data_IF_391472586678
#
_entry.id   IF_391472586678
#
_cell.length_a   1.000
_cell.length_b   1.000
_cell.length_c   1.000
_cell.angle_alpha   90.00
_cell.angle_beta   90.00
_cell.angle_gamma   90.00
#
_symmetry.space_group_name_H-M   'P 1'
#
loop_
_entity.id
_entity.type
_entity.pdbx_description
1 polymer ?
#
# COMPACT_ATOMS: atom_id res chain seq x y z
N UNK A 1 -7.98 -12.24 13.74
CA UNK A 1 -8.10 -10.89 13.00
C UNK A 1 -9.52 -10.90 12.39
N UNK A 2 -10.00 -9.86 12.46
CA UNK A 2 -11.57 -9.02 11.72
C UNK A 2 -11.33 -9.27 10.36
N UNK A 3 -12.28 -10.30 9.76
CA UNK A 3 -12.55 -10.39 8.12
C UNK A 3 -12.61 -8.49 7.20
N UNK A 4 -11.74 -8.65 6.53
CA UNK A 4 -12.11 -7.88 5.88
C UNK A 4 -13.13 -7.04 5.14
N UNK A 5 -13.17 -5.78 5.24
CA UNK A 5 -14.69 -5.20 4.83
C UNK A 5 -14.51 -5.04 3.12
N UNK A 6 -13.40 -5.27 2.17
CA UNK A 6 -13.28 -5.37 1.14
C UNK A 6 -11.91 -6.03 1.15
N UNK A 7 -11.39 -6.66 -0.50
CA UNK A 7 -10.45 -6.62 -0.86
C UNK A 7 -10.35 -6.68 -2.60
N UNK A 8 -9.51 -5.85 -2.85
CA UNK A 8 -8.84 -5.92 -4.45
C UNK A 8 -7.62 -6.58 -4.70
N UNK A 9 -7.67 -7.35 -5.61
CA UNK A 9 -6.81 -8.21 -5.97
C UNK A 9 -6.01 -7.66 -7.62
N UNK A 10 -4.59 -8.20 -7.71
CA UNK A 10 -3.68 -7.81 -8.65
C UNK A 10 -3.41 -6.13 -8.91
N UNK A 11 -3.22 -5.29 -7.89
CA UNK A 11 -2.98 -3.95 -7.95
C UNK A 11 -1.77 -3.85 -6.97
N UNK A 12 -1.13 -2.67 -7.12
CA UNK A 12 0.12 -1.98 -7.17
C UNK A 12 -0.14 -2.23 -5.47
N UNK A 13 1.17 -1.73 -4.83
CA UNK A 13 0.99 -1.29 -3.26
C UNK A 13 0.93 0.36 -3.37
N UNK A 14 1.29 0.94 -4.48
CA UNK A 14 0.84 2.18 -4.53
C UNK A 14 -0.44 2.22 -4.61
N UNK A 15 -1.41 1.78 -5.69
CA UNK A 15 -2.33 1.73 -5.63
C UNK A 15 -3.56 1.62 -4.21
N UNK A 16 -2.99 0.49 -3.65
CA UNK A 16 -3.52 0.43 -2.31
C UNK A 16 -3.13 1.28 -1.09
N UNK A 17 -2.10 1.82 -1.24
CA UNK A 17 -1.57 2.69 -0.22
C UNK A 17 -2.57 4.46 -0.75
N UNK A 18 -2.55 4.10 -2.08
CA UNK A 18 -3.48 6.09 -2.15
C UNK A 18 -4.87 6.11 -2.41
N UNK A 19 -5.43 4.68 -2.28
CA UNK A 19 -6.81 4.65 -2.87
C UNK A 19 -7.84 4.09 -1.86
N UNK A 20 -8.55 4.47 -1.04
CA UNK A 20 -10.02 3.67 -0.38
C UNK A 20 -10.25 3.12 -1.06
N UNK A 21 -10.56 2.05 -0.30
CA UNK A 21 -11.23 0.64 -0.62
C UNK A 21 -12.69 0.55 -0.51
N UNK A 22 -12.75 1.59 0.27
CA UNK A 22 -14.48 1.62 1.23
C UNK A 22 -14.96 2.82 0.47
N UNK A 23 -16.04 3.20 0.58
CA UNK A 23 -16.97 4.22 0.39
C UNK A 23 -17.82 4.25 1.80
N UNK A 24 -18.08 5.52 1.44
CA UNK A 24 -19.16 6.01 2.43
C UNK A 24 -20.54 5.65 2.45
N UNK A 25 -20.80 4.82 3.98
CA UNK A 25 -20.67 4.91 4.58
C UNK A 25 -19.85 4.38 6.04
N UNK A 26 -18.81 3.27 4.80
CA UNK A 26 -17.74 2.84 5.70
C UNK A 26 -16.34 3.30 5.49
N UNK A 27 -16.40 4.07 6.06
CA UNK A 27 -14.74 4.88 6.04
C UNK A 27 -13.69 3.37 6.37
N UNK A 28 -12.46 3.89 5.87
CA UNK A 28 -11.12 3.16 5.70
C UNK A 28 -10.23 3.34 6.83
N UNK A 29 -10.07 2.49 7.99
CA UNK A 29 -8.79 2.95 8.56
C UNK A 29 -7.50 2.35 8.21
N UNK A 30 -7.86 1.33 7.96
CA UNK A 30 -6.43 0.55 7.74
C UNK A 30 -6.67 0.13 6.68
N UNK A 31 -5.36 -0.47 6.28
CA UNK A 31 -5.22 -1.57 5.13
C UNK A 31 -4.09 -2.49 5.05
N UNK A 32 -4.20 -3.96 5.08
CA UNK A 32 -3.08 -4.52 4.85
C UNK A 32 -2.66 -5.26 2.77
N UNK A 33 -1.71 -4.77 2.64
CA UNK A 33 -0.90 -5.54 1.20
C UNK A 33 -0.64 -6.76 1.63
N UNK A 34 -1.16 -7.93 0.91
CA UNK A 34 -0.71 -8.87 0.34
C UNK A 34 0.11 -9.12 -0.68
N UNK A 35 1.86 -9.09 -0.32
CA UNK A 35 2.14 -9.06 -1.78
C UNK A 35 2.56 -9.84 -2.65
N UNK A 36 2.17 -10.49 -4.04
CA UNK A 36 2.37 -11.53 -5.14
C UNK A 36 3.98 -11.11 -5.48
N UNK A 37 5.07 -12.00 -5.00
CA UNK A 37 6.32 -12.00 -5.86
C UNK A 37 6.36 -12.88 -7.16
N UNK A 38 4.98 -13.49 -7.70
CA UNK A 38 5.25 -13.34 -9.18
C UNK A 38 5.11 -12.55 -10.11
N UNK A 39 5.38 -10.96 -9.25
CA UNK A 39 4.94 -10.22 -10.74
C UNK A 39 6.06 -9.22 -9.83
N UNK A 40 7.13 -9.21 -9.45
CA UNK A 40 7.96 -8.42 -8.69
C UNK A 40 8.52 -7.60 -9.89
N UNK A 41 9.14 -8.46 -11.15
CA UNK A 41 9.67 -7.99 -12.15
C UNK A 41 9.17 -7.23 -13.06
N UNK A 42 7.58 -6.80 -12.60
CA UNK A 42 6.86 -5.92 -13.79
C UNK A 42 6.97 -4.25 -12.89
N UNK A 43 6.59 -3.06 -13.89
CA UNK A 43 6.49 -2.04 -13.38
C UNK A 43 6.08 -1.38 -12.27
N UNK A 44 6.08 -1.02 -11.35
CA UNK A 44 5.08 -0.24 -10.14
C UNK A 44 5.11 -1.59 -9.15
N UNK A 45 5.84 -2.99 -8.96
CA UNK A 45 5.98 -3.66 -8.46
C UNK A 45 5.75 -2.83 -6.98
N UNK A 46 6.07 -3.65 -5.84
CA UNK A 46 4.74 -4.66 -5.96
C UNK A 46 3.90 -5.11 -6.11
N UNK A 47 3.15 -6.01 -6.78
CA UNK A 47 1.50 -6.34 -6.90
C UNK A 47 1.29 -6.98 -5.96
N UNK A 48 0.17 -7.55 -5.64
CA UNK A 48 -0.73 -7.87 -4.71
C UNK A 48 -2.33 -7.51 -4.84
N UNK A 49 -2.67 -8.12 -3.12
CA UNK A 49 -3.64 -8.34 -2.69
C UNK A 49 -3.85 -6.93 -1.70
N UNK A 50 -4.93 -6.17 -1.63
CA UNK A 50 -5.32 -5.39 -0.79
C UNK A 50 -6.77 -5.30 0.19
N UNK A 51 -6.66 -5.93 1.70
CA UNK A 51 -7.67 -6.05 2.17
C UNK A 51 -7.65 -4.48 2.86
N UNK A 52 -8.94 -4.01 2.98
CA UNK A 52 -9.49 -2.81 3.37
C UNK A 52 -10.31 -3.20 4.42
N UNK A 53 -10.34 -1.98 5.73
CA UNK A 53 -10.81 -2.64 6.98
C UNK A 53 -11.66 -0.90 7.86
N UNK A 54 -12.41 -1.13 7.86
CA UNK A 54 -13.28 -0.37 9.07
C UNK A 54 -12.80 -0.20 10.48
N UNK A 55 -11.61 -0.88 10.89
CA UNK A 55 -11.27 -0.81 11.92
C UNK A 55 -9.63 -1.23 11.71
N UNK A 56 -8.65 -0.91 12.67
CA UNK A 56 -7.75 -1.17 12.50
C UNK A 56 -6.86 -2.40 13.95
N UNK A 57 -5.64 -2.59 13.26
CA UNK A 57 -5.17 -3.21 14.74
C UNK A 57 -4.37 -2.69 15.26
N UNK A 58 -4.28 -2.85 16.67
CA UNK A 58 -3.37 -2.73 17.49
C UNK A 58 -2.02 -3.29 17.42
N UNK A 59 -1.01 -2.51 18.12
CA UNK A 59 0.67 -2.54 17.92
C UNK A 59 0.68 -4.30 18.04
N UNK A 60 0.11 -4.95 19.08
CA UNK A 60 0.49 -6.19 19.77
C UNK A 60 -0.33 -6.78 19.06
N UNK A 61 -0.99 -6.81 17.97
CA UNK A 61 -2.16 -7.43 16.94
C UNK A 61 -1.48 -7.64 15.74
N UNK A 62 0.19 -6.83 15.69
CA UNK A 62 1.01 -7.05 14.19
C UNK A 62 1.92 -8.06 14.26
N UNK A 63 2.66 -8.58 13.44
CA UNK A 63 3.74 -9.55 13.63
C UNK A 63 4.31 -8.71 12.05
N UNK A 64 5.54 -8.24 12.08
CA UNK A 64 6.62 -8.16 11.26
C UNK A 64 6.62 -8.74 9.53
N UNK A 65 6.16 -8.81 8.60
CA UNK A 65 5.91 -9.20 7.57
C UNK A 65 6.83 -8.58 6.69
N UNK A 66 8.30 -8.65 6.54
CA UNK A 66 9.28 -8.61 5.73
C UNK A 66 9.09 -8.44 4.13
N UNK A 67 8.75 -7.81 3.47
CA UNK A 67 8.71 -7.86 1.82
C UNK A 67 7.28 -8.97 1.32
N UNK A 68 6.97 -9.61 2.41
CA UNK A 68 5.32 -10.17 1.94
C UNK A 68 4.15 -9.12 2.30
N UNK A 69 4.14 -8.20 3.17
CA UNK A 69 3.33 -7.71 3.71
C UNK A 69 3.52 -6.11 3.69
N UNK A 70 2.48 -5.28 3.60
CA UNK A 70 2.65 -3.82 4.12
C UNK A 70 1.10 -3.28 4.94
N UNK A 71 1.45 -2.47 5.24
CA UNK A 71 0.53 -2.11 6.32
C UNK A 71 0.32 -0.28 6.08
N UNK A 72 -1.10 -0.30 5.62
CA UNK A 72 -1.50 1.49 5.47
C UNK A 72 -2.52 1.97 6.81
N UNK A 73 -1.97 2.92 7.45
CA UNK A 73 -3.54 3.49 8.38
C UNK A 73 -3.71 5.06 7.99
N UNK A 74 -4.62 5.67 8.14
CA UNK A 74 -5.01 6.23 8.20
C UNK A 74 -5.58 7.47 9.20
N UNK A 75 -6.00 8.54 9.11
CA UNK A 75 -5.85 9.68 10.61
C UNK A 75 -4.99 9.91 11.41
N UNK A 76 -3.54 9.19 10.78
CA UNK A 76 -2.78 9.37 12.03
C UNK A 76 -3.05 8.49 13.09
N UNK A 77 -3.42 7.16 12.80
CA UNK A 77 -3.99 5.87 13.84
C UNK A 77 -2.31 5.00 13.88
N UNK A 78 -1.45 5.37 13.06
CA UNK A 78 -0.23 4.36 13.37
C UNK A 78 0.71 5.04 14.00
N UNK A 79 0.29 6.14 14.61
CA UNK A 79 1.53 6.40 15.20
C UNK A 79 3.00 7.27 15.09
N UNK A 80 3.29 6.85 13.77
CA UNK A 80 4.39 8.03 12.83
C UNK A 80 3.77 7.94 11.41
N UNK A 81 4.33 9.08 10.84
CA UNK A 81 3.98 9.40 9.32
C UNK A 81 4.97 8.25 8.77
N UNK A 82 4.46 7.11 7.79
CA UNK A 82 5.44 6.26 7.14
C UNK A 82 6.39 6.96 5.95
N UNK A 83 7.24 6.02 5.81
CA UNK A 83 8.44 6.07 4.86
C UNK A 83 7.85 6.65 3.24
N UNK A 84 6.38 6.04 3.28
CA UNK A 84 5.64 6.52 2.28
C UNK A 84 6.00 5.68 0.68
N UNK A 85 5.01 5.50 -0.48
CA UNK A 85 4.89 4.59 -1.65
C UNK A 85 4.96 5.52 -2.73
N UNK A 86 5.94 5.18 -4.06
CA UNK A 86 6.00 6.49 -5.28
C UNK A 86 4.21 6.24 -5.70
N UNK A 87 3.86 7.13 -6.77
CA UNK A 87 2.88 7.54 -7.11
C UNK A 87 2.20 6.09 -8.03
N UNK A 88 1.64 5.42 -8.88
CA UNK A 88 0.89 4.40 -9.03
C UNK A 88 1.35 4.57 -10.66
N UNK A 89 2.56 3.33 -11.04
CA UNK A 89 3.23 3.61 -12.13
C UNK A 89 2.22 2.60 -13.37
N UNK A 90 2.88 3.03 -14.31
CA UNK A 90 1.90 2.88 -15.65
C UNK A 90 2.56 1.04 -15.90
N UNK A 91 1.98 -0.13 -16.31
CA UNK A 91 2.65 -1.22 -16.23
C UNK A 91 3.54 -1.53 -16.85
N UNK A 92 3.25 -1.05 -18.14
CA UNK A 92 4.28 -0.76 -19.22
C UNK A 92 5.86 -0.57 -19.00
N UNK A 93 5.86 0.38 -18.59
CA UNK A 93 6.76 1.20 -18.81
C UNK A 93 7.42 2.61 -17.28
N UNK A 94 6.38 2.38 -16.38
CA UNK A 94 6.81 2.45 -15.40
C UNK A 94 6.62 3.84 -15.24
N UNK A 95 6.03 4.55 -15.85
CA UNK A 95 5.70 6.08 -16.09
C UNK A 95 5.00 6.72 -14.88
N UNK A 96 4.63 7.31 -13.86
CA UNK A 96 3.73 8.01 -12.84
C UNK A 96 2.52 8.30 -13.24
N UNK A 97 1.61 7.87 -12.93
CA UNK A 97 0.08 8.13 -13.15
C UNK A 97 -0.58 8.41 -11.99
N UNK A 98 -2.27 8.66 -12.00
CA UNK A 98 -2.97 8.64 -11.09
C UNK A 98 -4.22 7.62 -11.65
N UNK A 99 -5.58 7.51 -10.25
CA UNK A 99 -6.21 6.84 -10.85
C UNK A 99 -7.84 8.09 -10.37
N UNK A 100 -8.49 8.02 -10.86
CA UNK A 100 -9.64 8.55 -10.92
C UNK A 100 -10.65 7.97 -9.83
N UNK A 101 -11.07 9.18 -8.56
CA UNK A 101 -11.83 8.80 -7.88
C UNK A 101 -12.95 8.07 -8.15
N UNK A 102 -13.57 8.50 -9.43
CA UNK A 102 -15.33 8.12 -9.59
C UNK A 102 -15.20 6.73 -9.91
N UNK A 103 -14.28 6.47 -10.84
CA UNK A 103 -14.86 5.51 -11.75
C UNK A 103 -13.55 4.39 -11.33
N UNK A 104 -12.58 4.82 -11.01
CA UNK A 104 -11.48 3.75 -10.83
C UNK A 104 -10.56 3.76 -11.84
N UNK A 105 -10.28 4.72 -13.14
CA UNK A 105 -9.93 4.57 -14.10
C UNK A 105 -8.34 5.01 -13.88
N UNK A 106 -7.46 4.09 -14.82
CA UNK A 106 -5.91 4.84 -14.73
C UNK A 106 -5.77 5.75 -15.83
N UNK A 107 -4.69 6.84 -15.32
CA UNK A 107 -4.58 7.69 -16.54
C UNK A 107 -2.69 8.33 -16.19
N UNK A 108 -1.89 8.33 -17.29
CA UNK A 108 -1.21 8.28 -17.29
C UNK A 108 -0.48 10.24 -17.06
N UNK A 109 0.89 10.37 -15.97
CA UNK A 109 0.99 12.00 -16.09
C UNK A 109 0.19 12.29 -14.79
N UNK A 110 0.75 13.62 -14.64
CA UNK A 110 0.31 14.21 -13.74
C UNK A 110 -1.18 14.33 -12.84
N UNK A 111 -1.41 13.97 -11.90
CA UNK A 111 -3.09 14.06 -11.47
C UNK A 111 -3.63 15.60 -11.77
N UNK A 112 -4.83 15.38 -12.23
CA UNK A 112 -5.69 16.78 -11.83
C UNK A 112 -5.99 17.25 -10.63
N UNK A 113 -5.06 17.73 -9.86
CA UNK A 113 -5.12 18.47 -8.60
C UNK A 113 -6.70 19.07 -8.51
N UNK A 114 -7.19 20.13 -9.23
CA UNK A 114 -8.13 20.61 -9.20
C UNK A 114 -9.32 20.09 -9.06
N UNK A 115 -9.51 18.59 -8.83
CA UNK A 115 -10.30 17.95 -8.85
C UNK A 115 -10.31 16.90 -7.26
N UNK A 116 -8.79 17.24 -6.60
CA UNK A 116 -8.30 16.76 -5.21
C UNK A 116 -9.46 16.81 -4.37
N UNK A 117 -10.22 16.57 -3.59
CA UNK A 117 -11.01 16.49 -2.14
C UNK A 117 -10.06 16.58 -1.00
N UNK A 118 -9.32 17.77 -0.65
CA UNK A 118 -8.99 17.21 0.23
C UNK A 118 -9.35 16.45 1.75
N UNK A 119 -8.75 16.04 2.82
CA UNK A 119 -9.96 15.85 3.81
C UNK A 119 -11.12 15.19 3.68
N UNK A 120 -11.37 14.34 2.64
CA UNK A 120 -12.52 14.34 1.76
C UNK A 120 -13.82 13.26 2.96
N UNK A 121 -13.23 12.48 4.13
CA UNK A 121 -13.59 11.95 5.13
C UNK A 121 -14.39 13.05 6.12
N UNK A 122 -13.49 13.98 6.34
CA UNK A 122 -14.12 15.44 7.31
C UNK A 122 -15.11 15.81 7.00
N UNK A 123 -15.91 15.55 5.65
CA UNK A 123 -16.99 16.05 5.34
C UNK A 123 -18.11 15.09 5.26
N UNK A 124 -17.80 13.60 5.66
CA UNK A 124 -18.69 12.73 5.38
C UNK A 124 -20.15 12.89 7.22
N UNK A 125 -21.09 12.51 7.27
CA UNK A 125 -21.95 12.91 8.06
C UNK A 125 -21.40 12.13 9.48
N UNK A 126 -21.19 12.39 10.94
CA UNK A 126 -21.14 11.99 12.31
C UNK A 126 -19.55 11.71 12.11
N UNK A 127 -18.86 12.02 11.22
CA UNK A 127 -17.77 11.52 11.05
C UNK A 127 -16.74 12.15 12.14
N UNK A 128 -16.64 13.48 12.39
CA UNK A 128 -16.23 13.93 13.56
C UNK A 128 -16.22 13.12 14.71
N UNK A 129 -17.57 12.83 15.65
CA UNK A 129 -18.11 11.89 16.56
C UNK A 129 -17.15 10.30 16.46
N UNK A 130 -17.41 10.19 15.38
CA UNK A 130 -16.47 8.29 14.78
C UNK A 130 -15.00 8.94 15.44
N UNK A 131 -14.38 9.61 15.04
CA UNK A 131 -13.21 10.05 14.97
C UNK A 131 -12.44 10.26 16.26
N UNK A 132 -13.21 10.86 17.47
CA UNK A 132 -12.88 11.18 18.11
C UNK A 132 -12.81 9.98 19.51
N UNK A 133 -14.13 8.87 18.78
CA UNK A 133 -13.42 7.50 19.47
C UNK A 133 -12.77 6.43 19.07
N UNK A 134 -12.10 7.19 18.22
CA UNK A 134 -11.00 6.37 17.46
C UNK A 134 -9.77 6.26 18.83
N UNK A 135 -8.70 5.18 18.64
CA UNK A 135 -7.76 5.42 19.92
C UNK A 135 -6.76 5.28 19.13
N UNK A 136 -6.00 6.27 18.30
CA UNK A 136 -4.35 6.27 17.88
C UNK A 136 -3.60 5.57 18.54
N UNK A 137 -2.24 4.74 18.13
CA UNK A 137 -1.28 4.39 18.88
C UNK A 137 -0.54 5.48 19.31
N UNK A 138 0.08 4.85 20.32
CA UNK A 138 0.95 5.46 21.35
C UNK A 138 2.15 6.22 20.09
N UNK A 139 2.43 7.09 20.20
CA UNK A 139 3.65 7.80 19.58
C UNK A 139 4.94 6.70 19.10
N UNK A 140 5.40 6.18 20.38
CA UNK A 140 6.46 5.36 19.97
C UNK A 140 6.09 4.16 20.17
N UNK A 141 5.19 3.80 19.41
CA UNK A 141 4.38 2.28 19.17
C UNK A 141 5.21 1.73 18.20
N UNK A 142 5.40 2.26 17.34
CA UNK A 142 6.07 1.75 15.55
C UNK A 142 7.02 1.37 15.63
N UNK A 143 8.09 2.40 16.79
CA UNK A 143 9.54 1.89 16.79
C UNK A 143 10.15 0.75 17.16
N UNK A 144 8.97 -0.44 17.79
CA UNK A 144 9.39 -1.82 17.87
C UNK A 144 9.35 -2.53 16.06
N UNK A 145 9.02 -2.07 15.33
CA UNK A 145 8.78 -2.49 13.73
C UNK A 145 9.95 -1.82 13.24
N UNK A 146 10.71 -0.43 13.68
CA UNK A 146 11.79 -0.07 12.99
C UNK A 146 13.16 -0.54 13.37
N UNK A 147 14.23 -0.67 12.57
CA UNK A 147 15.78 -1.19 12.87
C UNK A 147 16.75 -0.35 12.70
N UNK A 148 16.10 0.94 13.13
CA UNK A 148 17.43 2.34 13.33
C UNK A 148 17.63 3.00 11.77
N UNK A 149 17.27 2.32 10.56
CA UNK A 149 18.08 3.21 9.41
C UNK A 149 16.21 3.25 8.69
N UNK A 150 16.56 4.58 7.82
CA UNK A 150 15.52 4.98 7.50
C UNK A 150 15.11 4.00 6.17
N UNK A 151 13.78 4.10 6.40
CA UNK A 151 13.20 2.96 5.18
C UNK A 151 13.51 3.66 3.92
N UNK A 152 13.74 2.74 2.98
CA UNK A 152 13.32 3.24 1.45
C UNK A 152 12.29 3.51 1.55
N UNK A 153 11.73 5.02 0.13
CA UNK A 153 10.35 5.69 -0.22
C UNK A 153 9.72 4.36 -0.90
N UNK A 154 10.19 3.69 -1.55
CA UNK A 154 9.02 2.59 -1.97
C UNK A 154 9.45 1.09 -1.82
N UNK A 155 8.75 0.04 -1.21
CA UNK A 155 8.66 -1.12 -0.98
C UNK A 155 9.63 -1.72 -2.02
N UNK A 156 10.38 -3.41 -1.82
CA UNK A 156 11.61 -3.61 -2.44
C UNK A 156 10.43 -4.63 -3.32
N UNK A 157 10.60 -5.06 -4.86
CA UNK A 157 10.30 -5.91 -5.37
C UNK A 157 11.25 -7.21 -5.15
N UNK A 158 10.96 -7.91 -4.45
CA UNK A 158 11.75 -9.27 -4.51
C UNK A 158 11.61 -9.68 -2.95
N UNK A 159 11.61 -11.20 -2.58
CA UNK A 159 11.30 -11.95 -1.34
C UNK A 159 12.58 -11.09 -0.33
N UNK A 160 13.10 -11.27 0.82
CA UNK A 160 14.03 -10.85 1.61
C UNK A 160 15.49 -10.89 1.11
N UNK A 161 15.42 -12.37 0.33
CA UNK A 161 17.25 -12.68 0.12
C UNK A 161 17.78 -12.24 -0.95
N UNK A 162 16.60 -11.64 -2.02
CA UNK A 162 16.88 -11.92 -3.27
C UNK A 162 17.49 -10.28 -3.69
N UNK A 163 17.71 -10.21 -5.05
CA UNK A 163 17.63 -8.28 -5.62
C UNK A 163 16.52 -7.93 -5.13
N UNK A 164 16.53 -6.11 -5.74
CA UNK A 164 15.06 -6.02 -5.94
C UNK A 164 15.18 -5.60 -7.56
N UNK A 165 13.97 -6.48 -8.01
CA UNK A 165 13.48 -6.86 -9.22
C UNK A 165 12.40 -5.11 -10.10
N UNK A 166 12.59 -4.68 -9.30
CA UNK A 166 11.78 -3.05 -9.75
C UNK A 166 12.45 -2.78 -11.17
N UNK A 167 11.76 -2.79 -11.74
CA UNK A 167 12.56 -2.27 -13.50
C UNK A 167 12.90 -0.75 -13.83
N UNK A 168 11.91 0.06 -12.81
CA UNK A 168 11.99 1.34 -12.58
C UNK A 168 11.41 2.17 -13.44
N UNK A 169 11.41 3.06 -14.05
CA UNK A 169 10.64 3.74 -15.00
C UNK A 169 11.45 3.73 -16.57
N UNK A 170 11.25 3.39 -17.39
CA UNK A 170 11.59 3.49 -18.89
C UNK A 170 12.50 5.24 -18.77
N UNK A 171 13.49 5.02 -19.49
CA UNK A 171 13.71 6.94 -19.68
C UNK A 171 12.82 7.36 -20.62
N UNK A 172 12.60 8.55 -19.79
CA UNK A 172 11.62 9.38 -20.75
C UNK A 172 10.65 9.48 -20.08
N UNK A 173 9.82 8.44 -19.35
CA UNK A 173 8.64 8.39 -18.89
C UNK A 173 8.63 9.40 -17.62
N UNK A 174 7.55 10.25 -17.29
CA UNK A 174 7.11 11.20 -16.43
C UNK A 174 7.66 10.40 -15.21
N UNK A 175 8.22 11.02 -14.29
CA UNK A 175 8.27 10.63 -12.89
C UNK A 175 10.37 10.00 -12.85
N UNK A 176 10.08 9.32 -14.03
CA UNK A 176 11.75 9.09 -14.02
C UNK A 176 12.32 8.46 -13.03
N UNK A 177 11.44 7.23 -12.43
CA UNK A 177 11.58 6.51 -10.91
C UNK A 177 12.91 5.87 -11.57
N UNK A 178 13.84 5.37 -10.34
CA UNK A 178 15.01 4.66 -10.22
C UNK A 178 14.58 3.76 -9.11
N UNK A 179 14.64 2.89 -8.91
CA UNK A 179 14.60 1.85 -8.03
C UNK A 179 15.84 1.92 -7.02
N UNK A 180 15.23 1.78 -5.16
CA UNK A 180 16.40 1.62 -5.04
C UNK A 180 17.16 0.51 -4.53
N UNK A 181 18.33 0.25 -4.37
CA UNK A 181 19.34 -0.84 -4.32
C UNK A 181 18.77 -2.11 -3.15
N UNK A 182 19.20 -3.26 -3.10
CA UNK A 182 18.59 -4.11 -2.71
C UNK A 182 19.16 -4.19 -1.30
N UNK A 183 20.43 -3.61 -0.91
CA UNK A 183 21.63 -3.38 -0.06
C UNK A 183 20.97 -2.12 1.20
N UNK A 184 19.76 -1.61 0.62
CA UNK A 184 19.24 -0.22 1.36
C UNK A 184 18.15 -0.86 1.65
N UNK A 185 17.61 -2.22 2.21
CA UNK A 185 16.47 -2.72 2.62
C UNK A 185 17.31 -3.75 4.00
N UNK A 186 16.66 -3.53 5.15
CA UNK A 186 16.85 -4.01 5.92
C UNK A 186 15.58 -4.91 6.57
N UNK A 187 15.82 -5.69 7.38
CA UNK A 187 14.50 -6.36 8.00
C UNK A 187 14.48 -5.96 9.17
N UNK A 188 13.23 -5.95 9.84
CA UNK A 188 12.80 -5.23 11.40
C UNK A 188 14.12 -6.11 12.43
N UNK A 189 14.30 -5.67 13.16
CA UNK A 189 15.10 -6.17 14.19
C UNK A 189 15.42 -7.33 14.84
N UNK A 190 13.71 -7.36 15.11
CA UNK A 190 13.42 -9.11 15.54
C UNK A 190 13.07 -9.92 14.92
N UNK A 191 12.83 -9.94 13.33
CA UNK A 191 12.68 -10.29 12.27
C UNK A 191 13.24 -11.99 12.22
N UNK A 192 12.77 -13.07 12.27
CA UNK A 192 12.76 -14.60 13.11
C UNK A 192 12.99 -15.07 11.22
N UNK A 193 12.35 -14.78 10.03
CA UNK A 193 12.16 -15.25 9.00
C UNK A 193 12.85 -15.61 8.32
N UNK A 194 12.48 -16.51 6.88
CA UNK A 194 13.71 -17.30 6.10
C UNK A 194 13.81 -16.58 4.89
N UNK A 195 14.32 -16.94 4.15
CA UNK A 195 14.67 -16.42 2.75
C UNK A 195 13.66 -16.76 1.78
N UNK A 196 13.36 -17.77 2.27
CA UNK A 196 12.23 -18.44 1.54
C UNK A 196 10.89 -18.77 1.83
N UNK A 197 10.60 -18.08 3.06
CA UNK A 197 9.11 -18.44 3.61
C UNK A 197 7.93 -17.84 2.94
N UNK A 198 7.72 -18.85 2.12
CA UNK A 198 6.13 -19.40 1.15
C UNK A 198 5.47 -19.77 2.25
N UNK A 199 5.46 -19.44 3.51
CA UNK A 199 4.25 -19.45 4.43
C UNK A 199 2.56 -18.94 3.77
N UNK A 200 2.34 -18.51 2.87
CA UNK A 200 1.37 -18.37 1.97
C UNK A 200 1.37 -19.20 0.87
N UNK A 201 0.68 -20.70 0.77
CA UNK A 201 1.07 -20.96 0.07
C UNK A 201 -0.02 -20.48 -1.17
N UNK A 202 0.34 -20.11 -2.28
CA UNK A 202 0.11 -19.62 -3.99
C UNK A 202 -0.97 -21.15 -4.11
N UNK A 203 -2.50 -20.87 -4.23
CA UNK A 203 -3.13 -22.04 -4.76
C UNK A 203 -2.57 -21.80 -6.14
N UNK A 204 -3.16 -23.16 -7.18
CA UNK A 204 -2.22 -22.97 -8.51
C UNK A 204 -3.18 -22.02 -9.58
N UNK A 205 -2.32 -21.58 -10.77
CA UNK A 205 -2.75 -21.62 -12.07
C UNK A 205 -3.87 -20.78 -12.20
N UNK A 206 -4.44 -19.43 -12.71
CA UNK A 206 -5.09 -18.40 -13.31
C UNK A 206 -3.66 -17.28 -13.86
N UNK A 207 -4.04 -17.94 -15.02
CA UNK A 207 -3.54 -16.91 -16.05
C UNK A 207 -4.97 -16.25 -16.07
N UNK A 208 -4.36 -14.50 -15.82
CA UNK A 208 -5.58 -13.36 -15.47
C UNK A 208 -5.90 -13.05 -16.81
N UNK A 209 -7.04 -13.56 -17.27
CA UNK A 209 -7.40 -12.54 -18.18
C UNK A 209 -8.34 -11.45 -17.46
N UNK A 210 -7.86 -10.32 -18.49
CA UNK A 210 -8.07 -8.51 -18.05
C UNK A 210 -9.49 -8.52 -17.87
N UNK A 211 -10.19 -8.57 -16.83
CA UNK A 211 -11.09 -8.51 -16.34
C UNK A 211 -11.38 -6.98 -15.66
N UNK A 212 -12.30 -5.89 -16.77
CA UNK A 212 -12.57 -4.27 -15.90
C UNK A 212 -13.09 -4.54 -14.88
N UNK A 213 -12.07 -3.78 -13.78
CA UNK A 213 -12.55 -3.85 -12.34
C UNK A 213 -14.07 -2.70 -12.84
N UNK A 214 -15.19 -2.92 -12.53
CA UNK A 214 -16.45 -2.06 -12.77
C UNK A 214 -16.43 -1.67 -11.07
N UNK A 215 -16.56 0.02 -11.04
CA UNK A 215 -16.83 0.83 -9.66
C UNK A 215 -16.87 0.09 -8.31
N UNK A 216 -16.49 1.58 -7.20
CA UNK A 216 -16.80 1.97 -6.42
C UNK A 216 -16.04 3.00 -5.93
N UNK A 217 -16.46 4.11 -5.67
CA UNK A 217 -15.54 5.50 -5.62
C UNK A 217 -14.21 5.14 -4.49
N UNK A 218 -12.73 5.66 -5.05
CA UNK A 218 -11.62 5.60 -4.56
C UNK A 218 -10.83 6.80 -4.61
N UNK A 219 -11.32 7.57 -3.34
CA UNK A 219 -10.90 8.81 -2.94
C UNK A 219 -8.80 9.35 -2.83
N UNK A 220 -8.40 9.88 -3.27
CA UNK A 220 -7.25 10.13 -2.37
C UNK A 220 -6.89 10.65 -1.35
N UNK A 221 -6.32 9.78 -0.37
CA UNK A 221 -6.22 10.23 0.86
C UNK A 221 -4.87 10.31 1.16
N UNK A 222 -4.73 11.45 2.29
CA UNK A 222 -3.03 11.37 2.36
C UNK A 222 -3.02 9.92 3.64
N UNK A 223 -2.19 9.52 3.60
CA UNK A 223 -1.74 8.39 3.93
C UNK A 223 -0.23 8.04 5.23
N UNK A 224 -0.76 6.99 6.12
CA UNK A 224 0.61 6.94 6.88
C UNK A 224 0.94 5.70 6.34
N UNK A 225 1.99 4.96 6.32
CA UNK A 225 2.64 3.73 5.60
C UNK A 225 3.63 3.19 7.16
N UNK A 226 3.55 1.85 7.27
CA UNK A 226 4.18 1.01 8.31
C UNK A 226 4.46 -0.07 7.41
N UNK A 227 5.83 -0.01 7.02
CA UNK A 227 6.56 -1.47 6.45
C UNK A 227 7.12 -2.26 7.40
#
# INVERSE_FOLDING_TARGET
MNSASAMTSNIQVSECARNTRLAYPKVQLFAYFEVNHGDDCYHGCPYGNCHAFTNFPQPDDLEPSYTDGHSFFWHKLGGHPGSGVKPISNPRNGAYGWEDSINGRYYDGKPDYSRKQNDHDEHYPLWSQRKTALTPWPADAAQRFENGEPEPYHPKCGRPCEPNKDPGSVPGAYGNYHPTPASEYFPPKDWEGSCDDSNYSSGPNHKPDRINSTSRSRLLSENEILT
#
